data_IF_105096134468
#
_entry.id   IF_105096134468
#
_cell.length_a   1.000
_cell.length_b   1.000
_cell.length_c   1.000
_cell.angle_alpha   90.00
_cell.angle_beta   90.00
_cell.angle_gamma   90.00
#
_symmetry.space_group_name_H-M   'P 1'
#
loop_
_entity.id
_entity.type
_entity.pdbx_description
1 polymer ?
#
# COMPACT_ATOMS: atom_id res chain seq x y z
N UNK A 1 -0.22 16.62 8.58
CA UNK A 1 -0.27 15.84 7.34
C UNK A 1 0.58 14.86 8.21
N UNK A 2 0.59 13.52 6.96
CA UNK A 2 1.77 12.53 7.48
C UNK A 2 3.19 13.62 7.05
N UNK A 3 3.36 14.27 5.88
CA UNK A 3 4.72 14.32 5.69
C UNK A 3 4.98 15.68 6.87
N UNK A 4 4.45 16.36 7.79
CA UNK A 4 4.94 17.28 8.13
C UNK A 4 5.91 16.47 9.43
N UNK A 5 5.06 15.03 10.52
CA UNK A 5 6.01 14.53 10.77
C UNK A 5 7.26 13.40 10.09
N UNK A 6 7.30 13.51 8.86
CA UNK A 6 7.97 12.48 7.43
C UNK A 6 8.06 13.06 6.33
N UNK A 7 9.12 14.19 6.17
CA UNK A 7 8.79 15.11 5.45
C UNK A 7 9.37 14.88 4.06
N UNK A 8 10.59 13.07 4.17
CA UNK A 8 11.09 12.25 3.10
C UNK A 8 9.80 11.86 2.08
N UNK A 9 8.93 11.85 2.74
CA UNK A 9 7.81 10.86 2.27
C UNK A 9 6.98 11.51 0.70
N UNK A 10 7.09 13.09 0.97
CA UNK A 10 7.02 13.64 -0.25
C UNK A 10 7.73 13.66 -1.78
N UNK A 11 9.03 13.31 -0.82
CA UNK A 11 10.34 13.07 -1.86
C UNK A 11 10.59 11.99 -2.91
N UNK A 12 10.20 10.90 -1.75
CA UNK A 12 10.51 9.25 -2.42
C UNK A 12 9.52 9.24 -3.71
N UNK A 13 10.55 8.58 -4.51
CA UNK A 13 9.81 8.03 -5.52
C UNK A 13 8.79 6.81 -5.88
N UNK A 14 9.01 5.98 -4.46
CA UNK A 14 8.04 5.14 -3.89
C UNK A 14 7.62 5.71 -2.61
N UNK A 15 6.25 5.47 -1.94
CA UNK A 15 5.57 5.88 -0.71
C UNK A 15 4.44 4.78 -0.50
N UNK A 16 3.93 4.96 -0.95
CA UNK A 16 2.33 4.56 0.05
C UNK A 16 2.87 2.64 0.46
N UNK A 17 2.86 1.93 -0.41
CA UNK A 17 3.15 0.63 -0.55
C UNK A 17 4.51 0.55 0.51
N UNK A 18 5.59 0.79 0.27
CA UNK A 18 6.61 0.86 1.06
C UNK A 18 7.07 1.11 2.79
N UNK A 19 5.64 2.96 2.67
CA UNK A 19 5.89 3.29 4.16
C UNK A 19 4.48 2.43 5.23
N UNK A 20 3.27 2.21 4.15
CA UNK A 20 1.89 1.71 4.93
C UNK A 20 1.85 0.51 4.46
N UNK A 21 1.74 0.17 3.23
CA UNK A 21 1.06 -0.88 2.53
C UNK A 21 2.19 -2.22 2.71
N UNK A 22 3.46 -1.81 3.65
CA UNK A 22 4.00 -3.07 4.23
C UNK A 22 3.72 -3.62 5.46
N UNK A 23 3.34 -2.85 6.34
CA UNK A 23 1.44 -3.31 7.27
C UNK A 23 0.79 -4.40 6.94
N UNK A 24 -0.34 -2.79 6.19
CA UNK A 24 -0.81 -4.08 5.71
C UNK A 24 -0.68 -5.69 4.74
N UNK A 25 0.31 -5.71 4.01
CA UNK A 25 0.57 -6.52 3.39
C UNK A 25 1.19 -8.03 4.88
N UNK A 26 1.52 -7.23 5.65
CA UNK A 26 2.31 -8.11 6.73
C UNK A 26 0.89 -8.45 7.52
N UNK A 27 -0.09 -8.28 7.69
CA UNK A 27 -1.36 -8.53 8.33
C UNK A 27 -1.86 -9.68 7.63
N UNK A 28 -1.93 -9.30 6.10
CA UNK A 28 -2.98 -10.25 5.06
C UNK A 28 -2.08 -11.55 5.81
N UNK A 29 -0.33 -11.57 5.96
CA UNK A 29 0.39 -12.55 5.56
C UNK A 29 0.11 -13.54 7.06
N UNK A 30 0.00 -12.53 7.58
CA UNK A 30 -0.08 -13.02 9.60
C UNK A 30 -1.35 -13.92 9.74
N UNK A 31 -2.83 -13.17 8.63
CA UNK A 31 -3.98 -13.28 9.26
C UNK A 31 -3.74 -14.55 8.15
N UNK A 32 -3.25 -14.82 6.50
CA UNK A 32 -4.17 -15.82 5.96
C UNK A 32 -2.86 -16.65 5.40
N UNK A 33 -2.23 -16.50 5.87
CA UNK A 33 -0.43 -17.35 5.68
C UNK A 33 0.27 -16.49 4.43
N UNK A 34 0.96 -17.07 3.59
CA UNK A 34 2.30 -16.96 2.57
C UNK A 34 1.21 -16.52 1.45
N UNK A 35 2.10 -15.59 0.41
CA UNK A 35 0.96 -14.92 -0.83
C UNK A 35 1.89 -15.81 -1.87
N UNK A 36 1.09 -16.45 -2.89
CA UNK A 36 1.69 -17.16 -3.90
C UNK A 36 1.51 -16.34 -5.05
N UNK A 37 0.47 -15.33 -5.56
CA UNK A 37 0.58 -14.38 -6.40
C UNK A 37 0.09 -13.31 -5.62
N UNK A 38 0.53 -11.84 -6.15
CA UNK A 38 -0.18 -10.77 -6.44
C UNK A 38 0.01 -9.65 -7.60
N UNK A 39 -1.15 -9.71 -7.99
CA UNK A 39 -1.52 -8.62 -8.73
C UNK A 39 -2.15 -7.06 -8.07
N UNK A 40 -1.20 -6.22 -8.44
CA UNK A 40 -1.16 -4.48 -7.84
C UNK A 40 -1.41 -3.49 -9.04
N UNK A 41 -2.04 -2.43 -8.23
CA UNK A 41 -2.27 -1.18 -8.98
C UNK A 41 -2.01 0.14 -8.26
N UNK A 42 -0.93 1.05 -8.71
CA UNK A 42 -0.67 1.97 -8.30
C UNK A 42 -1.24 3.55 -9.11
N UNK A 43 -1.20 4.31 -7.79
CA UNK A 43 -1.89 5.79 -8.43
C UNK A 43 -1.14 6.90 -7.64
N UNK A 44 -0.90 7.72 -8.34
CA UNK A 44 -0.32 9.08 -7.42
C UNK A 44 -1.62 10.43 -7.67
N UNK A 45 -2.29 10.39 -6.55
CA UNK A 45 -3.03 11.55 -6.83
C UNK A 45 -2.94 12.77 -6.12
N UNK A 46 -1.96 12.97 -4.89
CA UNK A 46 -1.93 14.06 -4.35
C UNK A 46 -0.54 14.50 -5.50
N UNK A 47 -1.04 16.30 -5.85
CA UNK A 47 0.34 16.42 -7.10
C UNK A 47 1.46 16.79 -6.37
N UNK A 48 1.77 17.49 -5.28
CA UNK A 48 2.66 17.47 -4.20
C UNK A 48 3.22 16.60 -3.69
N UNK A 49 3.43 15.42 -4.05
CA UNK A 49 4.25 14.52 -3.76
C UNK A 49 5.30 13.54 -5.17
N UNK A 50 5.99 13.10 -5.07
CA UNK A 50 6.77 12.37 -5.61
C UNK A 50 6.61 10.80 -6.54
N UNK A 51 5.71 9.97 -5.25
CA UNK A 51 5.40 8.77 -4.96
C UNK A 51 4.00 8.31 -5.10
N UNK A 52 3.77 7.27 -5.50
CA UNK A 52 2.39 6.93 -5.28
C UNK A 52 1.40 6.84 -3.90
N UNK A 53 0.55 7.32 -3.61
CA UNK A 53 -0.26 7.31 -2.25
C UNK A 53 -1.43 6.67 -2.72
N UNK A 54 -1.53 5.87 -3.61
CA UNK A 54 -3.09 5.05 -3.41
C UNK A 54 -2.42 3.73 -4.01
N UNK A 55 -2.50 2.56 -3.75
CA UNK A 55 -2.35 1.59 -3.84
C UNK A 55 -3.82 0.11 -3.53
N UNK A 56 -4.10 -0.78 -4.84
CA UNK A 56 -4.73 -1.80 -4.34
C UNK A 56 -3.85 -3.11 -4.94
N UNK A 57 -3.97 -4.15 -4.27
CA UNK A 57 -3.37 -5.13 -4.14
C UNK A 57 -4.40 -7.01 -4.24
N UNK A 58 -4.48 -7.46 -5.22
CA UNK A 58 -5.06 -8.78 -5.32
C UNK A 58 -4.37 -9.54 -5.05
N UNK A 59 -4.61 -10.69 -3.52
CA UNK A 59 -3.54 -11.87 -3.20
C UNK A 59 -4.17 -13.11 -2.98
N UNK A 60 -3.64 -13.64 -3.97
CA UNK A 60 -4.29 -15.55 -3.78
C UNK A 60 -3.24 -16.02 -2.85
N UNK A 61 -2.88 -16.65 -1.69
CA UNK A 61 -2.49 -16.98 -0.79
C UNK A 61 -2.68 -18.66 -0.68
N UNK A 62 -1.02 -18.96 -0.29
CA UNK A 62 -0.98 -20.83 -0.77
C UNK A 62 -1.95 -21.44 -0.39
N UNK A 63 -2.79 -21.49 0.69
CA UNK A 63 -3.74 -21.82 1.60
C UNK A 63 -5.04 -21.86 0.88
N UNK A 64 -4.98 -21.28 -0.64
CA UNK A 64 -6.50 -20.85 -1.19
C UNK A 64 -7.26 -19.62 -1.21
N UNK A 65 -6.84 -19.10 -0.01
CA UNK A 65 -7.65 -17.59 0.13
C UNK A 65 -7.54 -16.77 -0.86
N UNK A 66 -8.19 -16.06 -0.88
CA UNK A 66 -7.94 -14.25 -1.76
C UNK A 66 -8.27 -13.37 -0.45
N UNK A 67 -7.26 -12.15 -0.74
CA UNK A 67 -7.31 -11.46 -0.31
C UNK A 67 -7.40 -10.19 -1.12
N UNK A 68 -8.03 -8.95 -0.48
CA UNK A 68 -7.87 -7.39 -0.94
C UNK A 68 -6.81 -6.60 0.20
N UNK A 69 -6.08 -5.78 -0.21
CA UNK A 69 -5.67 -4.86 0.34
C UNK A 69 -5.33 -3.49 -0.40
N UNK A 70 -5.96 -3.03 0.21
CA UNK A 70 -6.42 -0.90 -0.05
C UNK A 70 -5.62 -0.72 0.44
N UNK A 71 -4.70 0.53 0.10
CA UNK A 71 -4.19 1.56 1.21
C UNK A 71 -4.18 2.92 0.11
N UNK A 72 -4.83 4.30 0.99
CA UNK A 72 -5.10 5.47 0.53
C UNK A 72 -4.70 6.34 1.08
N UNK A 73 -3.51 7.67 0.80
CA UNK A 73 -3.55 8.70 1.63
C UNK A 73 -4.05 9.55 1.22
N UNK A 74 -5.16 9.31 -0.17
CA UNK A 74 -6.19 10.65 -0.61
C UNK A 74 -7.37 10.31 -0.48
N UNK A 75 -7.88 9.70 0.55
CA UNK A 75 -9.21 9.69 0.49
C UNK A 75 -9.50 10.78 1.06
N UNK A 76 -11.11 11.21 0.76
CA UNK A 76 -12.06 12.32 1.63
C UNK A 76 -12.76 11.75 2.51
N UNK A 77 -13.12 12.27 4.02
CA UNK A 77 -13.77 11.62 4.72
C UNK A 77 -15.11 12.80 3.87
#
# INVERSE_FOLDING_TARGET
DVFSGQPYLATGKRFIIEDLGIHSLDIARFLLGDVSTITTRTARINPEIAGEDVATMLMDHESGATSVVDCSYATKL
#
